data_IF_730907060545
#
_entry.id   IF_730907060545
#
_cell.length_a   1.000
_cell.length_b   1.000
_cell.length_c   1.000
_cell.angle_alpha   90.00
_cell.angle_beta   90.00
_cell.angle_gamma   90.00
#
_symmetry.space_group_name_H-M   'P 1'
#
loop_
_entity.id
_entity.type
_entity.pdbx_description
1 polymer ?
#
# COMPACT_ATOMS: atom_id res chain seq x y z
N UNK A 1 -22.70 37.06 -25.74
CA UNK A 1 -22.10 35.38 -25.35
C UNK A 1 -21.24 34.91 -26.39
N UNK A 2 -20.02 34.81 -25.85
CA UNK A 2 -19.04 34.37 -26.37
C UNK A 2 -19.39 32.51 -26.62
N UNK A 3 -19.06 32.38 -27.70
CA UNK A 3 -19.27 30.79 -27.76
C UNK A 3 -17.57 30.24 -27.92
N UNK A 4 -17.87 29.29 -26.62
CA UNK A 4 -16.40 28.84 -26.13
C UNK A 4 -16.35 27.51 -27.22
N UNK A 5 -15.56 27.59 -28.18
CA UNK A 5 -15.23 26.57 -29.23
C UNK A 5 -14.79 25.35 -29.01
N UNK A 6 -14.84 24.29 -29.70
CA UNK A 6 -14.68 22.86 -29.29
C UNK A 6 -13.26 22.64 -28.66
N UNK A 7 -12.40 23.69 -29.03
CA UNK A 7 -11.12 23.74 -28.73
C UNK A 7 -10.96 24.42 -27.32
N UNK A 8 -11.37 25.33 -26.64
CA UNK A 8 -11.57 25.23 -24.97
C UNK A 8 -12.24 24.58 -24.28
N UNK A 9 -13.20 23.37 -24.76
CA UNK A 9 -13.91 22.79 -24.00
C UNK A 9 -12.88 21.62 -23.23
N UNK A 10 -12.30 21.31 -24.84
CA UNK A 10 -10.92 20.35 -24.87
C UNK A 10 -10.09 20.55 -24.11
N UNK A 11 -9.39 21.51 -23.96
CA UNK A 11 -8.21 22.52 -23.11
C UNK A 11 -8.85 22.43 -21.78
N UNK A 12 -10.42 22.86 -20.83
CA UNK A 12 -10.46 22.73 -19.79
C UNK A 12 -11.14 21.06 -19.09
N UNK A 13 -11.36 20.13 -20.61
CA UNK A 13 -11.32 19.30 -19.30
C UNK A 13 -10.42 18.15 -19.61
N UNK A 14 -8.72 18.74 -20.10
CA UNK A 14 -7.86 18.30 -19.88
C UNK A 14 -7.06 18.86 -18.92
N UNK A 15 -7.57 19.48 -18.56
CA UNK A 15 -6.53 20.71 -17.15
C UNK A 15 -7.35 19.84 -15.91
N UNK A 16 -8.81 19.76 -15.67
CA UNK A 16 -9.55 18.92 -14.58
C UNK A 16 -9.18 17.38 -14.59
N UNK A 17 -8.96 16.88 -15.67
CA UNK A 17 -8.27 15.63 -15.52
C UNK A 17 -6.58 15.15 -15.09
N UNK A 18 -6.22 16.13 -15.13
CA UNK A 18 -4.53 16.70 -14.96
C UNK A 18 -4.50 16.80 -13.36
N UNK A 19 -5.55 17.50 -12.91
CA UNK A 19 -5.71 18.07 -11.28
C UNK A 19 -6.28 16.54 -11.19
N UNK A 20 -7.06 15.85 -11.13
CA UNK A 20 -7.78 14.85 -10.60
C UNK A 20 -6.50 13.48 -10.89
N UNK A 21 -5.83 13.35 -11.41
CA UNK A 21 -4.46 12.46 -11.77
C UNK A 21 -3.82 13.04 -10.30
N UNK A 22 -3.03 14.66 -10.29
CA UNK A 22 -2.10 14.48 -9.36
C UNK A 22 -2.96 14.81 -8.24
N UNK A 23 -4.39 14.62 -7.95
CA UNK A 23 -4.92 14.13 -6.39
C UNK A 23 -4.70 12.68 -5.95
N UNK A 24 -4.27 11.60 -7.04
CA UNK A 24 -4.30 10.11 -6.62
C UNK A 24 -2.48 10.05 -6.09
N UNK A 25 -2.55 9.15 -4.96
CA UNK A 25 -1.75 8.29 -4.10
C UNK A 25 -2.01 7.29 -3.33
N UNK A 26 -1.21 6.49 -4.58
CA UNK A 26 -0.70 4.77 -4.86
C UNK A 26 -0.28 3.80 -4.12
N UNK A 27 -0.20 3.54 -2.60
CA UNK A 27 0.95 2.93 -2.18
C UNK A 27 0.73 1.42 -1.60
N UNK A 28 1.94 0.63 -1.28
CA UNK A 28 1.65 -0.58 -0.94
C UNK A 28 2.25 -0.67 0.52
N UNK A 29 1.61 -1.03 1.44
CA UNK A 29 2.22 -1.89 2.66
C UNK A 29 2.59 -2.54 2.93
N UNK A 30 3.65 -2.67 3.06
CA UNK A 30 5.00 -4.07 3.57
C UNK A 30 4.99 -4.09 4.93
N UNK A 31 5.59 -5.21 5.16
CA UNK A 31 6.10 -5.87 6.62
C UNK A 31 6.00 -7.16 6.72
N UNK A 32 7.01 -7.48 7.90
CA UNK A 32 7.73 -8.59 8.18
C UNK A 32 5.96 -9.26 9.32
N UNK A 33 5.64 -10.08 9.66
CA UNK A 33 4.28 -10.31 10.03
C UNK A 33 4.45 -10.26 11.88
N UNK A 34 3.61 -9.72 12.16
CA UNK A 34 3.41 -8.66 13.97
C UNK A 34 4.57 -7.39 13.84
N UNK A 35 5.18 -7.29 12.81
CA UNK A 35 5.76 -5.60 12.36
C UNK A 35 4.70 -4.49 13.06
N UNK A 36 3.25 -5.05 13.06
CA UNK A 36 2.40 -3.48 13.21
C UNK A 36 1.66 -3.15 11.66
N UNK A 37 1.75 -4.17 10.92
CA UNK A 37 0.85 -3.61 9.62
C UNK A 37 -0.25 -3.09 9.75
N UNK A 38 -1.23 -4.12 9.99
CA UNK A 38 -2.60 -4.07 10.14
C UNK A 38 -2.43 -3.00 11.04
N UNK A 39 -1.96 -2.70 11.80
CA UNK A 39 -1.98 -1.65 12.81
C UNK A 39 -2.30 -0.18 12.01
N UNK A 40 -0.77 -0.39 11.56
CA UNK A 40 -0.82 1.38 11.11
C UNK A 40 -1.87 1.54 10.19
N UNK A 41 -2.02 0.65 9.19
CA UNK A 41 -3.39 0.46 8.06
C UNK A 41 -4.31 1.12 8.88
N UNK A 42 -4.97 0.70 9.60
CA UNK A 42 -5.89 0.74 10.62
C UNK A 42 -5.69 2.43 11.34
N UNK A 43 -4.82 2.84 11.57
CA UNK A 43 -4.80 3.81 12.08
C UNK A 43 -4.71 5.46 10.64
N UNK A 44 -4.28 4.94 9.95
CA UNK A 44 -3.95 5.38 8.68
C UNK A 44 -5.68 6.13 7.89
N UNK A 45 -6.67 4.75 8.46
CA UNK A 45 -7.59 5.07 7.94
C UNK A 45 -8.45 6.23 9.25
N UNK A 46 -8.09 5.84 10.38
CA UNK A 46 -8.69 6.63 11.42
C UNK A 46 -8.34 8.03 10.58
N UNK A 47 -6.99 8.26 10.77
CA UNK A 47 -6.88 9.49 10.54
C UNK A 47 -7.37 10.15 9.36
N UNK A 48 -7.45 9.45 8.11
CA UNK A 48 -8.01 9.84 7.13
C UNK A 48 -9.43 9.62 7.27
N UNK A 49 -10.49 9.26 8.41
CA UNK A 49 -11.92 9.95 8.27
C UNK A 49 -12.61 8.64 7.58
N UNK A 50 -11.68 7.92 7.36
CA UNK A 50 -12.36 6.73 6.51
C UNK A 50 -13.50 6.21 7.50
N UNK A 51 -12.82 5.64 8.85
CA UNK A 51 -13.32 4.51 10.05
C UNK A 51 -13.32 5.47 11.21
N UNK A 52 -14.48 5.03 11.87
CA UNK A 52 -14.66 5.76 13.01
C UNK A 52 -13.83 5.49 14.32
N UNK A 53 -13.24 3.99 14.20
CA UNK A 53 -12.52 3.27 15.29
C UNK A 53 -11.66 2.64 14.56
N UNK A 54 -10.36 2.55 15.16
CA UNK A 54 -9.71 1.49 14.57
C UNK A 54 -9.81 0.16 15.28
N UNK A 55 -9.76 -1.00 14.55
CA UNK A 55 -9.94 -2.48 15.30
C UNK A 55 -8.24 -2.84 15.61
N UNK A 56 -8.54 -3.77 16.91
CA UNK A 56 -7.63 -3.97 17.80
C UNK A 56 -6.62 -5.94 16.95
N UNK A 57 -5.86 -6.16 16.45
CA UNK A 57 -5.22 -7.50 15.99
C UNK A 57 -5.38 -8.19 16.93
N UNK A 58 -4.68 -8.00 18.49
CA UNK A 58 -4.84 -8.57 19.71
C UNK A 58 -5.00 -7.89 21.02
N UNK A 59 -6.51 -8.36 21.06
CA UNK A 59 -7.19 -8.73 22.21
C UNK A 59 -7.92 -9.45 22.59
N UNK A 60 -8.16 -10.71 23.17
CA UNK A 60 -8.91 -11.92 23.79
C UNK A 60 -10.59 -10.75 23.94
N UNK A 61 -9.89 -9.68 24.26
CA UNK A 61 -11.08 -9.20 24.82
C UNK A 61 -11.81 -8.03 24.06
N UNK A 62 -11.93 -7.35 22.95
CA UNK A 62 -12.36 -6.66 21.95
C UNK A 62 -12.76 -7.25 21.11
N UNK A 63 -14.13 -7.44 20.67
CA UNK A 63 -15.02 -8.12 19.29
C UNK A 63 -15.19 -7.41 18.56
N UNK A 64 -14.25 -6.53 18.13
CA UNK A 64 -13.94 -5.77 16.90
C UNK A 64 -13.08 -6.91 15.52
N UNK A 65 -12.97 -7.01 14.73
CA UNK A 65 -11.97 -7.15 13.76
C UNK A 65 -11.73 -5.91 13.20
N UNK A 66 -10.39 -6.06 12.29
CA UNK A 66 -10.32 -4.93 11.49
C UNK A 66 -10.68 -4.89 10.21
N UNK A 67 -10.95 -3.71 9.79
CA UNK A 67 -11.28 -3.10 8.58
C UNK A 67 -10.66 -4.07 7.48
N UNK A 68 -9.20 -4.41 7.50
CA UNK A 68 -8.59 -4.95 6.52
C UNK A 68 -8.47 -6.48 6.62
N UNK A 69 -8.46 -7.31 7.80
CA UNK A 69 -8.90 -8.05 7.74
C UNK A 69 -10.58 -8.61 7.39
N UNK A 70 -10.75 -8.90 6.45
CA UNK A 70 -12.61 -9.36 5.94
C UNK A 70 -12.54 -10.76 5.81
N UNK A 71 -11.71 -11.15 5.50
CA UNK A 71 -11.79 -13.42 5.44
C UNK A 71 -11.89 -13.80 6.59
N UNK A 72 -13.16 -14.57 6.45
CA UNK A 72 -13.10 -15.59 7.87
C UNK A 72 -11.98 -16.30 8.40
N UNK A 73 -10.95 -16.43 7.47
CA UNK A 73 -10.26 -17.06 7.41
C UNK A 73 -9.04 -16.23 8.04
N UNK A 74 -9.01 -15.24 7.88
CA UNK A 74 -7.96 -14.23 8.51
C UNK A 74 -8.78 -13.51 10.11
N UNK A 75 -9.86 -13.46 9.86
CA UNK A 75 -10.66 -13.34 11.44
C UNK A 75 -10.07 -14.42 12.45
N UNK A 76 -9.83 -15.91 12.17
CA UNK A 76 -9.93 -17.32 12.39
C UNK A 76 -8.08 -16.89 13.02
N UNK A 77 -7.49 -16.75 11.98
CA UNK A 77 -5.52 -17.24 12.14
C UNK A 77 -5.30 -16.23 12.61
N UNK A 78 -5.82 -14.36 12.86
CA UNK A 78 -5.12 -13.16 13.24
C UNK A 78 -4.30 -12.35 12.19
N UNK A 79 -4.15 -13.03 11.04
CA UNK A 79 -3.44 -12.69 9.79
C UNK A 79 -3.85 -12.28 8.40
N UNK A 80 -3.44 -11.58 7.56
CA UNK A 80 -4.15 -11.03 6.59
C UNK A 80 -3.42 -12.05 5.86
N UNK A 81 -4.53 -12.57 4.82
CA UNK A 81 -4.12 -13.41 3.86
C UNK A 81 -3.84 -13.09 2.56
N UNK A 82 -4.77 -12.04 2.64
CA UNK A 82 -5.20 -11.62 0.86
C UNK A 82 -4.80 -10.03 1.04
N UNK A 83 -4.21 -9.25 0.00
CA UNK A 83 -4.25 -7.61 -0.01
C UNK A 83 -5.67 -7.36 -0.25
N UNK A 84 -5.88 -6.14 1.01
CA UNK A 84 -7.00 -5.67 0.98
C UNK A 84 -6.59 -4.24 0.03
N UNK A 85 -7.62 -3.76 -0.36
CA UNK A 85 -7.25 -2.52 -1.17
C UNK A 85 -8.66 -1.70 -0.56
N UNK A 86 -8.06 -0.32 0.13
CA UNK A 86 -8.76 0.94 0.18
C UNK A 86 -8.19 1.93 -0.02
N UNK A 87 -9.22 3.16 -0.09
CA UNK A 87 -9.69 4.51 -0.41
C UNK A 87 -9.92 4.84 0.56
N UNK A 88 -9.31 6.52 0.70
CA UNK A 88 -10.21 7.27 1.40
C UNK A 88 -9.40 8.88 1.16
N UNK A 89 -10.10 10.04 1.22
CA UNK A 89 -9.39 11.04 1.17
C UNK A 89 -8.92 11.65 2.23
N UNK A 90 -7.80 12.38 2.25
CA UNK A 90 -7.41 13.32 3.23
C UNK A 90 -6.18 14.34 2.08
N UNK A 91 -6.43 15.55 2.97
CA UNK A 91 -5.99 17.19 2.36
C UNK A 91 -6.15 17.33 1.14
N UNK A 92 -7.34 16.69 0.63
CA UNK A 92 -7.31 16.93 -1.06
C UNK A 92 -6.93 16.32 -1.98
N UNK A 93 -6.27 14.94 -1.78
CA UNK A 93 -5.69 13.81 -2.16
C UNK A 93 -6.47 12.67 -1.97
N UNK A 94 -6.89 11.60 -3.09
CA UNK A 94 -7.48 10.56 -2.86
C UNK A 94 -6.38 9.57 -2.66
N UNK A 95 -6.30 8.72 -1.71
CA UNK A 95 -5.24 8.20 -1.32
C UNK A 95 -5.90 6.31 -1.38
N UNK A 96 -5.02 5.77 -2.02
CA UNK A 96 -5.01 4.49 -2.50
C UNK A 96 -4.29 3.97 -1.35
N UNK A 97 -4.97 2.87 -0.34
CA UNK A 97 -4.10 1.73 0.05
C UNK A 97 -4.06 0.18 -0.26
N UNK A 98 -3.04 -0.54 -0.55
CA UNK A 98 -3.19 -1.90 -0.78
C UNK A 98 -2.61 -2.56 0.36
N UNK A 99 -2.72 -3.02 1.32
CA UNK A 99 -2.68 -3.44 2.52
C UNK A 99 -1.90 -5.18 1.68
N UNK A 100 -1.10 -5.84 1.73
CA UNK A 100 -0.19 -6.75 1.92
C UNK A 100 0.20 -7.80 3.14
N UNK A 101 -0.40 -9.02 2.83
CA UNK A 101 0.00 -10.42 3.17
C UNK A 101 1.28 -10.03 4.08
N UNK A 102 1.61 -10.11 5.24
CA UNK A 102 3.19 -10.26 5.73
C UNK A 102 3.45 -11.35 6.07
N UNK A 103 3.11 -12.55 5.34
CA UNK A 103 3.35 -13.56 5.81
C UNK A 103 4.23 -14.35 4.74
N UNK A 104 5.30 -15.33 4.26
CA UNK A 104 5.85 -15.60 3.03
C UNK A 104 5.14 -16.71 2.35
N UNK A 105 3.99 -17.41 3.24
CA UNK A 105 3.26 -18.16 2.31
C UNK A 105 2.65 -17.36 1.13
N UNK A 106 2.56 -15.91 1.36
CA UNK A 106 1.29 -15.29 0.68
C UNK A 106 1.99 -14.08 -0.06
N UNK A 107 3.35 -14.58 -0.77
CA UNK A 107 4.50 -13.37 -0.87
C UNK A 107 4.13 -13.15 -2.36
N UNK A 108 3.68 -14.31 -2.79
CA UNK A 108 3.51 -13.98 -4.32
C UNK A 108 2.69 -12.82 -4.26
N UNK A 109 0.95 -12.93 -3.54
CA UNK A 109 0.46 -11.97 -3.95
C UNK A 109 0.40 -10.37 -3.90
N UNK A 110 1.91 -10.23 -2.68
CA UNK A 110 2.52 -9.43 -2.13
C UNK A 110 3.13 -9.09 -3.33
N UNK A 111 4.26 -9.78 -4.21
CA UNK A 111 4.63 -9.13 -5.59
C UNK A 111 3.95 -8.86 -6.46
N UNK A 112 2.93 -9.34 -6.67
CA UNK A 112 1.71 -8.49 -7.77
C UNK A 112 1.00 -7.60 -7.29
N UNK A 113 0.65 -7.12 -6.43
CA UNK A 113 -0.02 -6.24 -5.57
C UNK A 113 1.29 -4.71 -5.78
N UNK A 114 2.55 -5.33 -5.38
CA UNK A 114 3.45 -4.35 -5.62
C UNK A 114 3.83 -3.52 -7.11
N UNK A 115 3.46 -4.57 -8.28
CA UNK A 115 3.05 -3.39 -9.77
C UNK A 115 2.20 -2.76 -10.12
N UNK A 116 1.08 -3.30 -8.69
CA UNK A 116 -0.28 -1.62 -9.06
C UNK A 116 0.26 -0.63 -8.08
N UNK A 117 1.39 -0.61 -7.74
CA UNK A 117 1.47 0.73 -6.67
C UNK A 117 2.44 1.86 -7.18
N UNK A 118 2.63 3.12 -6.49
CA UNK A 118 3.58 4.08 -7.20
C UNK A 118 4.70 4.34 -5.78
N UNK A 119 4.57 3.56 -4.76
CA UNK A 119 5.12 3.82 -3.59
C UNK A 119 4.78 3.15 -2.78
N UNK A 120 6.04 2.50 -1.24
CA UNK A 120 5.76 1.48 -0.77
C UNK A 120 5.89 1.80 0.85
N UNK A 121 5.44 1.95 1.82
CA UNK A 121 5.46 2.30 3.35
C UNK A 121 5.96 0.45 3.59
N UNK A 122 7.45 0.43 4.24
CA UNK A 122 7.82 -0.38 4.58
C UNK A 122 7.98 -0.23 6.19
N UNK A 123 7.33 -0.77 7.16
CA UNK A 123 7.20 -1.23 8.40
C UNK A 123 8.22 -2.27 9.16
N UNK A 124 9.05 -1.66 10.09
CA UNK A 124 9.88 -2.19 10.82
C UNK A 124 9.55 -2.04 12.27
N UNK A 125 9.52 -3.55 13.19
CA UNK A 125 9.51 -3.27 14.69
C UNK A 125 11.03 -3.00 15.00
N UNK A 126 10.82 -2.00 15.97
CA UNK A 126 11.53 -1.51 16.78
C UNK A 126 13.09 -2.69 17.43
N UNK A 127 12.00 -3.68 18.06
CA UNK A 127 12.73 -4.64 18.49
C UNK A 127 13.67 -5.94 17.96
N UNK A 128 13.17 -6.07 16.50
CA UNK A 128 13.62 -6.63 15.66
C UNK A 128 14.27 -6.60 14.64
N UNK A 129 14.22 -5.05 14.49
CA UNK A 129 14.76 -4.43 12.93
C UNK A 129 14.29 -5.27 12.13
N UNK A 130 15.17 -5.08 10.39
CA UNK A 130 15.03 -5.34 9.31
C UNK A 130 14.97 -7.21 9.33
N UNK A 131 14.11 -7.84 9.57
CA UNK A 131 13.73 -9.40 8.89
C UNK A 131 13.45 -9.78 7.67
N UNK A 132 14.03 -11.36 7.56
CA UNK A 132 14.18 -11.30 6.03
C UNK A 132 13.27 -11.36 4.97
N UNK A 133 12.07 -11.51 5.62
CA UNK A 133 10.92 -11.20 4.78
C UNK A 133 10.67 -9.87 4.05
N UNK A 134 10.70 -8.65 4.85
CA UNK A 134 11.14 -7.29 4.13
C UNK A 134 12.46 -6.93 3.76
N UNK A 135 13.50 -7.85 3.94
CA UNK A 135 14.94 -7.43 2.86
C UNK A 135 14.04 -7.95 1.67
N UNK A 136 13.08 -8.88 1.19
CA UNK A 136 12.94 -9.66 0.04
C UNK A 136 11.82 -8.87 -0.36
N UNK A 137 11.19 -8.17 -0.02
CA UNK A 137 9.60 -7.18 -0.45
C UNK A 137 10.71 -6.38 -0.99
N UNK A 138 11.74 -5.73 -0.35
CA UNK A 138 12.56 -4.40 -0.13
C UNK A 138 13.28 -4.60 -1.64
N UNK A 139 14.08 -5.49 -2.05
CA UNK A 139 14.48 -6.06 -3.11
C UNK A 139 13.80 -5.98 -4.80
N UNK A 140 12.25 -6.21 -4.22
CA UNK A 140 11.39 -6.34 -5.57
C UNK A 140 11.14 -5.16 -5.57
N UNK A 141 11.22 -4.30 -4.43
CA UNK A 141 10.43 -2.67 -4.84
C UNK A 141 11.74 -2.11 -5.45
N UNK A 142 12.92 -2.21 -4.93
CA UNK A 142 14.44 -1.67 -5.73
C UNK A 142 14.42 -1.51 -6.95
N UNK A 143 14.53 -3.22 -7.24
CA UNK A 143 13.95 -3.43 -8.92
C UNK A 143 13.83 -2.55 -9.79
N UNK A 144 12.36 -2.07 -9.64
CA UNK A 144 11.49 -1.12 -10.11
C UNK A 144 12.18 0.60 -9.93
N UNK A 145 12.84 0.59 -8.97
CA UNK A 145 12.94 1.97 -8.84
C UNK A 145 11.70 2.45 -8.09
N UNK A 146 10.61 1.71 -7.01
CA UNK A 146 10.28 2.23 -6.61
C UNK A 146 10.46 2.99 -5.22
N UNK A 147 9.70 4.35 -5.25
CA UNK A 147 10.17 5.06 -3.62
C UNK A 147 9.42 4.48 -2.37
N UNK A 148 10.52 4.42 -1.75
CA UNK A 148 9.99 3.69 -0.28
C UNK A 148 10.37 4.34 1.01
N UNK A 149 9.49 4.72 1.59
CA UNK A 149 9.66 5.36 3.20
C UNK A 149 9.63 3.96 4.47
N UNK A 150 10.11 4.01 4.83
CA UNK A 150 10.37 2.84 6.15
C UNK A 150 9.89 3.91 7.27
N UNK A 151 8.87 2.67 8.19
CA UNK A 151 7.93 3.38 9.18
C UNK A 151 8.95 2.58 10.31
N UNK A 152 9.57 2.80 11.23
CA UNK A 152 9.97 2.03 12.51
C UNK A 152 8.88 2.52 13.86
N UNK A 153 8.31 1.06 13.74
CA UNK A 153 7.30 1.03 14.82
C UNK A 153 7.27 0.41 15.97
N UNK A 154 6.47 0.81 16.86
CA UNK A 154 6.34 0.40 18.62
C UNK A 154 7.65 0.82 19.60
N UNK A 155 7.75 2.04 19.44
CA UNK A 155 8.58 2.84 20.34
C UNK A 155 8.09 3.11 21.56
N UNK A 156 7.15 2.22 21.81
CA UNK A 156 6.50 2.36 23.34
C UNK A 156 6.86 0.92 24.06
N UNK A 157 7.81 0.38 23.34
CA UNK A 157 8.85 -0.95 23.83
C UNK A 157 9.89 -0.59 23.35
N UNK A 158 10.90 -1.27 24.81
CA UNK A 158 12.91 -1.30 24.30
C UNK A 158 12.68 -1.95 23.14
N UNK A 159 13.79 -1.73 22.79
CA UNK A 159 14.15 -1.67 21.29
C UNK A 159 15.77 -1.62 21.21
N UNK A 160 16.29 -1.74 19.52
CA UNK A 160 17.02 -1.21 19.58
C UNK A 160 17.36 0.21 19.00
N UNK A 161 18.88 0.23 19.62
CA UNK A 161 18.82 1.97 19.13
C UNK A 161 18.86 2.50 18.13
N UNK A 162 18.42 3.63 17.98
CA UNK A 162 18.37 4.44 16.84
C UNK A 162 18.85 4.71 15.63
N UNK A 163 20.07 4.82 15.72
CA UNK A 163 21.54 4.56 15.02
C UNK A 163 21.67 3.20 14.39
N UNK A 164 21.57 2.10 15.38
CA UNK A 164 21.86 0.86 15.02
C UNK A 164 21.11 0.09 13.86
N UNK A 165 19.88 0.85 14.04
CA UNK A 165 18.38 0.36 12.93
C UNK A 165 18.70 1.47 12.07
N UNK A 166 19.06 2.45 12.27
CA UNK A 166 19.35 3.20 10.17
C UNK A 166 20.69 2.48 9.77
N UNK A 167 21.48 2.33 10.61
CA UNK A 167 22.68 1.30 9.67
C UNK A 167 22.15 0.10 9.26
N UNK A 168 21.37 -0.52 9.59
CA UNK A 168 20.67 -2.18 9.74
C UNK A 168 20.11 -1.88 8.44
N UNK A 169 18.97 -0.59 8.69
CA UNK A 169 18.33 -0.32 6.97
C UNK A 169 19.23 -0.52 5.71
N UNK A 170 20.37 0.56 5.85
CA UNK A 170 20.99 0.66 4.77
C UNK A 170 21.83 -0.64 4.36
N UNK A 171 22.02 -1.43 5.74
CA UNK A 171 23.05 -2.65 5.27
C UNK A 171 22.29 -3.64 4.69
N UNK A 172 21.40 -4.24 4.99
CA UNK A 172 20.31 -5.12 5.14
C UNK A 172 19.58 -4.81 3.43
N UNK A 173 18.92 -3.56 3.57
CA UNK A 173 17.96 -3.16 2.36
C UNK A 173 18.35 -2.48 1.28
N UNK A 174 19.87 -2.48 1.40
CA UNK A 174 20.67 -1.41 0.44
C UNK A 174 20.01 -0.08 0.02
N UNK A 175 19.73 0.53 1.04
CA UNK A 175 18.86 1.84 0.83
C UNK A 175 19.85 2.59 1.78
N UNK A 176 20.22 4.03 0.47
CA UNK A 176 20.77 5.37 1.27
C UNK A 176 18.99 5.91 2.47
N UNK A 177 19.10 5.92 3.82
CA UNK A 177 18.38 6.56 4.78
C UNK A 177 18.64 8.01 4.74
N UNK A 178 17.50 8.75 5.02
CA UNK A 178 17.38 9.73 5.89
C UNK A 178 16.61 9.95 6.65
N UNK A 179 16.15 10.56 7.98
CA UNK A 179 15.61 10.23 9.37
C UNK A 179 14.58 11.46 9.04
N UNK A 180 13.35 11.70 8.46
CA UNK A 180 12.52 12.70 8.89
C UNK A 180 12.34 12.70 10.03
N UNK A 181 12.00 12.20 11.21
CA UNK A 181 11.80 11.92 12.77
C UNK A 181 12.79 11.17 13.79
N UNK A 182 12.93 11.96 14.79
CA UNK A 182 13.88 11.18 15.91
C UNK A 182 13.13 10.33 16.86
N UNK A 183 13.08 9.51 17.72
CA UNK A 183 12.90 9.69 18.81
C UNK A 183 13.36 10.28 20.11
N UNK A 184 12.51 10.92 21.25
CA UNK A 184 13.04 11.01 22.53
C UNK A 184 13.03 9.89 23.65
N UNK A 185 13.94 9.48 23.20
CA UNK A 185 13.87 8.26 24.72
C UNK A 185 13.17 6.82 23.76
N UNK A 186 13.12 5.79 24.95
CA UNK A 186 12.30 4.64 24.00
C UNK A 186 11.78 3.88 25.22
N UNK A 187 10.98 3.20 25.05
CA UNK A 187 10.54 1.98 25.62
C UNK A 187 9.52 3.20 26.62
N UNK A 188 10.05 2.95 28.24
CA UNK A 188 9.70 3.29 29.80
C UNK A 188 9.74 4.87 29.19
N UNK A 189 11.41 4.88 29.19
CA UNK A 189 11.49 6.73 29.07
C UNK A 189 11.41 7.30 27.56
N UNK A 190 10.39 6.86 26.77
CA UNK A 190 9.62 7.18 25.48
C UNK A 190 8.92 8.42 25.93
N UNK A 191 9.52 9.59 25.67
CA UNK A 191 8.82 11.00 25.61
C UNK A 191 8.00 11.80 24.54
N UNK A 192 8.56 11.26 23.11
CA UNK A 192 7.73 12.04 21.83
C UNK A 192 8.86 11.40 20.75
N UNK A 193 9.01 12.49 19.64
CA UNK A 193 9.68 12.10 18.92
C UNK A 193 9.71 13.27 18.39
N UNK A 194 11.19 14.16 17.84
CA UNK A 194 11.06 15.43 16.97
C UNK A 194 11.13 15.27 15.76
N UNK A 195 9.77 15.87 15.21
CA UNK A 195 9.99 15.72 13.14
C UNK A 195 11.55 17.16 12.98
N UNK A 196 12.35 16.31 11.76
CA UNK A 196 13.52 16.83 11.66
C UNK A 196 12.87 17.56 10.28
N UNK A 197 11.53 16.89 9.60
CA UNK A 197 10.86 17.90 8.10
C UNK A 197 10.32 18.98 8.87
N UNK A 198 9.20 19.42 9.60
CA UNK A 198 8.45 19.70 10.35
C UNK A 198 9.09 20.90 11.57
N UNK A 199 10.39 20.33 12.21
CA UNK A 199 10.76 21.21 13.34
C UNK A 199 9.96 21.13 14.33
N UNK A 200 9.53 20.19 14.61
CA UNK A 200 8.73 20.23 15.50
C UNK A 200 8.76 18.68 16.94
N UNK A 201 8.32 19.24 18.07
CA UNK A 201 8.08 18.22 18.99
C UNK A 201 6.78 17.77 19.44
N UNK A 202 6.87 16.53 19.24
CA UNK A 202 5.23 16.12 19.56
C UNK A 202 5.62 15.25 20.83
N UNK A 203 4.80 14.69 21.38
CA UNK A 203 5.00 14.52 22.59
C UNK A 203 4.17 13.11 22.93
N UNK A 204 4.77 12.07 23.27
CA UNK A 204 3.70 10.80 23.95
C UNK A 204 2.87 11.08 24.86
N UNK A 205 2.00 10.67 24.71
CA UNK A 205 0.75 10.28 26.07
C UNK A 205 0.13 9.04 25.73
N UNK A 206 0.65 7.93 26.46
CA UNK A 206 -0.01 6.60 26.53
C UNK A 206 -1.94 6.59 26.25
N UNK A 207 -2.05 5.62 25.52
CA UNK A 207 -3.38 5.39 25.46
C UNK A 207 -4.66 6.96 24.71
N UNK A 208 -3.65 7.76 24.69
CA UNK A 208 -4.43 9.19 24.27
C UNK A 208 -4.53 9.26 22.83
N UNK A 209 -5.76 9.96 22.87
CA UNK A 209 -5.57 10.53 21.28
C UNK A 209 -4.72 11.92 21.15
N UNK A 210 -3.94 12.09 20.06
CA UNK A 210 -2.57 12.82 20.25
C UNK A 210 -3.62 14.17 19.47
N UNK A 211 -3.55 15.00 20.53
CA UNK A 211 -4.32 15.97 20.32
C UNK A 211 -2.77 17.39 19.60
N UNK A 212 -3.30 18.28 19.16
CA UNK A 212 -2.63 19.81 18.53
C UNK A 212 -1.95 20.19 19.73
N UNK A 213 -2.37 19.92 20.71
CA UNK A 213 -1.57 20.44 22.48
C UNK A 213 -0.71 20.09 22.74
N UNK A 214 -0.32 18.77 22.31
CA UNK A 214 0.73 17.39 21.91
C UNK A 214 2.22 18.32 20.92
N UNK A 215 1.54 19.32 20.19
CA UNK A 215 2.57 19.33 19.06
C UNK A 215 3.34 20.68 19.85
N UNK A 216 4.39 20.69 19.73
CA UNK A 216 5.17 22.35 19.95
C UNK A 216 6.06 22.13 18.66
N UNK A 217 6.14 23.83 18.14
CA UNK A 217 6.65 24.29 16.61
C UNK A 217 8.45 24.69 17.77
N UNK A 218 9.56 23.61 17.29
CA UNK A 218 11.32 24.11 18.03
C UNK A 218 11.92 23.86 16.85
N UNK A 219 12.09 25.43 16.21
CA UNK A 219 12.99 25.54 15.02
C UNK A 219 14.42 25.75 15.51
N UNK A 220 15.23 25.91 17.12
CA UNK A 220 16.50 25.97 17.50
C UNK A 220 15.99 24.74 18.21
N UNK A 221 17.11 24.05 18.55
CA UNK A 221 16.67 22.90 19.81
C UNK A 221 17.94 23.45 21.01
N UNK A 222 18.08 24.58 21.13
CA UNK A 222 18.45 25.29 21.95
C UNK A 222 17.62 25.70 23.24
N UNK A 223 16.43 25.97 22.23
CA UNK A 223 15.32 26.39 23.16
C UNK A 223 15.09 25.99 23.99
N UNK A 224 14.84 26.93 25.19
CA UNK A 224 14.08 26.43 26.66
C UNK A 224 12.75 25.35 26.30
N UNK A 225 12.17 25.77 25.71
CA UNK A 225 10.88 24.87 25.57
C UNK A 225 11.22 23.43 25.08
N UNK A 226 12.20 22.92 24.54
CA UNK A 226 12.67 21.88 24.70
C UNK A 226 12.94 20.85 25.60
N UNK A 227 13.64 21.94 26.52
CA UNK A 227 14.08 21.45 27.86
C UNK A 227 12.87 21.02 28.96
N UNK A 228 12.11 22.31 29.14
CA UNK A 228 10.82 22.15 29.69
C UNK A 228 9.85 21.18 29.67
N UNK A 229 9.54 20.91 28.17
CA UNK A 229 8.75 19.85 28.13
C UNK A 229 9.34 18.28 28.01
N UNK A 230 10.62 18.21 27.35
CA UNK A 230 11.04 16.75 27.62
C UNK A 230 12.08 16.51 28.91
N UNK A 231 12.47 17.71 29.65
CA UNK A 231 13.60 17.44 30.89
C UNK A 231 15.15 17.49 30.15
N UNK A 232 15.79 18.42 31.16
CA UNK A 232 17.16 18.70 30.30
C UNK A 232 18.01 17.40 30.06
N UNK A 233 17.93 15.78 30.71
CA UNK A 233 18.50 15.16 29.93
C UNK A 233 18.38 14.73 28.87
N UNK A 234 17.22 14.53 28.67
CA UNK A 234 16.71 14.38 27.33
C UNK A 234 17.17 15.03 26.24
N UNK A 235 17.00 16.38 26.59
CA UNK A 235 16.96 17.79 25.71
C UNK A 235 18.56 17.35 25.35
N UNK A 236 19.63 17.29 26.11
CA UNK A 236 20.54 17.37 25.63
C UNK A 236 20.78 16.14 24.75
N UNK A 237 20.47 14.53 25.07
CA UNK A 237 21.13 13.33 24.51
C UNK A 237 20.17 13.88 23.17
N UNK A 238 18.75 14.41 22.74
CA UNK A 238 18.31 14.72 21.58
C UNK A 238 19.43 15.55 20.77
N UNK A 239 19.78 16.33 21.33
CA UNK A 239 21.10 17.62 20.52
C UNK A 239 21.97 17.01 19.85
N UNK A 240 22.46 16.51 20.64
CA UNK A 240 23.50 15.01 20.54
C UNK A 240 23.72 14.52 19.37
N UNK A 241 22.31 13.37 19.22
CA UNK A 241 21.96 12.71 18.20
C UNK A 241 21.52 13.35 17.37
N UNK A 242 20.92 14.67 17.23
CA UNK A 242 20.46 15.61 15.80
C UNK A 242 21.38 15.93 15.43
N UNK A 243 22.58 16.66 16.24
CA UNK A 243 23.93 17.14 15.77
C UNK A 243 24.32 15.93 14.69
N UNK A 244 24.60 15.10 15.43
CA UNK A 244 25.24 13.82 14.67
C UNK A 244 24.73 12.74 13.54
N UNK A 245 22.81 13.12 13.53
CA UNK A 245 22.35 12.73 12.32
C UNK A 245 22.64 13.53 10.96
N UNK A 246 22.70 14.88 11.38
CA UNK A 246 22.91 15.72 10.37
C UNK A 246 24.48 15.76 9.50
N UNK A 247 24.98 15.74 10.54
CA UNK A 247 26.26 15.09 10.12
C UNK A 247 26.64 14.09 9.00
N UNK A 248 25.98 13.14 9.37
CA UNK A 248 26.00 11.64 9.05
C UNK A 248 24.81 11.16 7.89
N UNK A 249 23.76 11.58 8.11
CA UNK A 249 22.78 11.36 6.88
C UNK A 249 22.85 12.73 6.10
N UNK A 250 21.98 12.45 4.72
CA UNK A 250 21.83 13.61 3.94
C UNK A 250 20.55 13.97 4.02
N UNK A 251 20.61 15.13 3.77
CA UNK A 251 19.29 15.99 3.81
C UNK A 251 18.46 15.46 2.78
N UNK A 252 16.90 15.22 2.87
CA UNK A 252 15.93 14.79 2.07
C UNK A 252 15.88 15.51 0.77
N UNK A 253 16.16 14.88 0.13
CA UNK A 253 16.08 15.35 -1.50
C UNK A 253 15.06 14.37 -2.03
N UNK A 254 13.64 15.11 -3.00
CA UNK A 254 12.67 14.44 -3.09
C UNK A 254 12.92 13.97 -4.63
N UNK A 255 13.90 14.54 -5.15
CA UNK A 255 14.40 14.12 -6.67
C UNK A 255 15.05 12.48 -6.13
N UNK A 256 15.72 12.41 -5.34
CA UNK A 256 16.75 11.48 -4.73
C UNK A 256 15.65 10.16 -4.39
N UNK A 257 14.85 10.83 -3.62
CA UNK A 257 13.23 9.90 -2.99
C UNK A 257 12.66 9.55 -4.26
N UNK A 258 12.46 10.50 -5.48
CA UNK A 258 11.17 9.58 -6.52
C UNK A 258 11.64 8.48 -7.31
N UNK A 259 13.27 8.58 -7.69
CA UNK A 259 14.33 7.45 -7.95
C UNK A 259 14.81 6.55 -7.41
N UNK A 260 13.99 6.31 -5.94
CA UNK A 260 14.37 5.22 -5.01
C UNK A 260 15.56 5.40 -4.57
N UNK A 261 16.47 6.06 -4.62
CA UNK A 261 18.03 6.52 -4.39
C UNK A 261 17.85 6.83 -2.63
N UNK A 262 16.99 7.42 -2.11
CA UNK A 262 16.97 7.94 -1.00
C UNK A 262 15.63 6.85 -0.13
N UNK A 263 15.88 7.15 0.85
CA UNK A 263 14.43 6.46 1.75
C UNK A 263 14.56 7.54 2.81
N UNK A 264 13.54 7.66 2.89
CA UNK A 264 12.68 8.68 4.28
C UNK A 264 12.80 7.57 5.24
N UNK A 265 12.79 8.23 6.58
CA UNK A 265 12.40 7.19 7.56
C UNK A 265 11.47 7.92 8.71
N UNK A 266 10.75 7.57 9.32
CA UNK A 266 10.08 7.97 10.48
C UNK A 266 9.98 6.90 11.66
N UNK A 267 9.92 7.71 12.53
CA UNK A 267 9.22 6.78 13.87
C UNK A 267 8.04 6.58 14.65
N UNK A 268 7.77 5.91 15.30
CA UNK A 268 6.75 5.82 15.57
C UNK A 268 5.75 4.57 16.69
N UNK A 269 4.82 4.82 17.08
CA UNK A 269 3.81 3.74 18.09
C UNK A 269 2.25 3.82 17.19
N UNK A 270 1.91 3.24 15.95
CA UNK A 270 0.90 2.61 15.75
C UNK A 270 -0.06 2.80 16.55
N UNK A 271 0.09 1.62 17.53
CA UNK A 271 -0.84 1.50 18.66
C UNK A 271 -1.14 2.81 19.20
N UNK A 272 -0.49 3.92 19.43
CA UNK A 272 -0.75 4.48 20.18
C UNK A 272 -0.98 5.74 19.59
N UNK A 273 -1.39 5.59 17.87
CA UNK A 273 -1.41 6.50 17.60
C UNK A 273 -0.51 7.64 16.82
N UNK A 274 1.10 7.50 17.67
CA UNK A 274 2.19 8.44 17.48
C UNK A 274 2.56 8.21 16.54
N UNK A 275 3.50 9.44 15.67
CA UNK A 275 3.98 9.54 14.47
C UNK A 275 3.15 9.19 13.46
N UNK A 276 2.20 8.62 13.59
CA UNK A 276 1.37 7.49 12.11
C UNK A 276 0.39 9.20 11.66
N UNK A 277 0.15 10.64 12.02
CA UNK A 277 0.00 11.56 11.38
C UNK A 277 0.38 12.25 10.56
N UNK A 278 2.10 12.58 11.25
CA UNK A 278 3.33 13.11 10.63
C UNK A 278 3.83 12.00 9.27
N UNK A 279 3.69 10.93 9.57
CA UNK A 279 4.07 10.04 8.57
C UNK A 279 3.13 10.47 7.47
N UNK A 280 1.37 10.46 7.34
CA UNK A 280 1.15 10.53 6.19
C UNK A 280 0.29 12.02 5.64
N UNK A 281 0.45 13.19 6.89
CA UNK A 281 1.16 14.60 5.94
C UNK A 281 2.06 14.44 5.27
N UNK A 282 3.74 14.01 5.96
CA UNK A 282 4.76 14.18 5.14
C UNK A 282 4.34 12.96 3.64
N UNK A 283 3.71 11.85 4.20
CA UNK A 283 3.44 11.30 2.76
C UNK A 283 2.53 11.93 1.70
N UNK A 284 1.86 12.45 1.95
CA UNK A 284 0.79 13.47 0.83
C UNK A 284 1.49 14.62 0.36
N UNK A 285 2.68 14.86 1.15
CA UNK A 285 3.30 16.08 0.25
C UNK A 285 4.54 15.82 -0.33
N UNK A 286 5.39 14.35 -0.52
CA UNK A 286 6.63 13.99 -1.14
C UNK A 286 6.04 13.22 -1.89
N UNK A 287 5.21 11.98 -1.48
CA UNK A 287 5.09 10.31 -2.45
C UNK A 287 4.58 11.03 -3.91
N UNK A 288 4.64 10.06 -4.72
CA UNK A 288 4.49 10.32 -6.27
C UNK A 288 3.17 10.45 -6.81
N UNK A 289 2.64 11.40 -7.80
CA UNK A 289 1.67 10.96 -8.45
C UNK A 289 1.61 9.55 -9.46
N UNK A 290 0.89 9.02 -9.41
CA UNK A 290 0.68 8.34 -10.85
C UNK A 290 1.65 8.09 -11.81
N UNK A 291 3.09 6.88 -11.93
CA UNK A 291 3.71 6.61 -12.52
C UNK A 291 3.73 6.43 -13.48
N UNK A 292 4.39 6.70 -14.84
CA UNK A 292 4.36 6.00 -16.01
C UNK A 292 4.32 4.35 -15.98
N UNK A 293 3.97 3.36 -16.73
CA UNK A 293 4.10 1.81 -17.08
C UNK A 293 4.24 1.63 -18.31
N UNK A 294 5.61 0.53 -17.87
CA UNK A 294 5.88 -0.06 -19.18
C UNK A 294 5.72 -1.28 -19.59
N UNK A 295 5.30 -1.36 -20.89
CA UNK A 295 4.91 -2.22 -21.69
C UNK A 295 5.70 -2.76 -22.93
N UNK A 296 5.08 -3.73 -23.33
CA UNK A 296 6.10 -4.53 -24.35
C UNK A 296 6.78 -3.47 -25.29
N UNK A 297 5.27 -2.93 -25.78
CA UNK A 297 5.12 -1.75 -26.76
C UNK A 297 5.81 -0.91 -27.07
N UNK A 298 5.46 0.10 -25.74
CA UNK A 298 5.67 1.01 -25.01
C UNK A 298 5.96 1.52 -23.74
N UNK A 299 6.10 3.20 -23.38
CA UNK A 299 5.94 3.39 -22.16
C UNK A 299 4.60 4.22 -21.78
N UNK A 300 3.52 4.00 -21.21
CA UNK A 300 2.16 4.32 -20.72
C UNK A 300 2.31 5.57 -19.98
N UNK A 301 1.90 6.78 -20.20
CA UNK A 301 1.96 8.12 -19.07
C UNK A 301 0.40 8.30 -18.68
N UNK A 302 0.43 8.45 -17.06
CA UNK A 302 -0.74 8.98 -16.71
C UNK A 302 -1.53 9.90 -17.80
N UNK A 303 -0.88 10.96 -18.64
CA UNK A 303 -1.58 11.89 -18.39
C UNK A 303 -2.17 11.53 -20.12
N UNK A 304 -1.84 10.34 -21.15
CA UNK A 304 -2.52 9.69 -21.96
C UNK A 304 -3.76 10.24 -22.14
N UNK A 305 -4.75 10.21 -22.73
CA UNK A 305 -6.16 10.41 -23.22
C UNK A 305 -6.72 9.25 -23.27
N UNK A 306 -6.31 8.32 -23.75
CA UNK A 306 -6.59 7.13 -24.34
C UNK A 306 -6.70 6.01 -22.46
N UNK A 307 -7.49 5.67 -22.34
CA UNK A 307 -7.97 4.47 -21.50
C UNK A 307 -6.62 3.31 -21.58
N UNK A 308 -6.16 2.76 -20.35
CA UNK A 308 -5.63 1.60 -20.26
C UNK A 308 -5.28 1.28 -19.33
N UNK A 309 -5.44 0.20 -18.94
CA UNK A 309 -5.26 -0.84 -17.35
C UNK A 309 -4.82 -2.03 -17.51
N UNK A 310 -4.46 -2.69 -16.39
CA UNK A 310 -4.09 -4.42 -15.96
C UNK A 310 -4.74 -4.53 -15.11
N UNK A 311 -4.81 -6.00 -14.65
CA UNK A 311 -5.75 -6.62 -13.77
C UNK A 311 -4.58 -7.55 -13.24
N UNK A 312 -4.08 -6.86 -11.97
CA UNK A 312 -3.24 -7.33 -11.28
C UNK A 312 -3.21 -8.48 -10.01
N UNK A 313 -4.86 -8.82 -9.72
CA UNK A 313 -5.05 -9.58 -8.63
C UNK A 313 -6.34 -9.67 -9.29
N UNK A 314 -7.23 -11.05 -8.75
CA UNK A 314 -8.15 -11.85 -8.66
C UNK A 314 -8.63 -12.39 -7.63
N UNK A 315 -9.89 -12.05 -6.82
CA UNK A 315 -10.29 -12.42 -5.43
C UNK A 315 -11.49 -12.88 -6.36
N UNK A 316 -11.19 -14.24 -5.45
CA UNK A 316 -12.98 -15.24 -5.90
C UNK A 316 -13.43 -15.60 -4.66
N UNK A 317 -15.09 -15.05 -4.26
CA UNK A 317 -15.59 -16.04 -3.34
C UNK A 317 -15.70 -14.92 -2.50
N UNK A 318 -15.03 -13.62 -2.41
CA UNK A 318 -15.60 -12.49 -1.12
C UNK A 318 -16.64 -12.74 -0.80
N UNK A 319 -17.83 -12.97 -1.29
CA UNK A 319 -19.09 -13.26 0.20
C UNK A 319 -19.12 -14.68 -0.37
N UNK A 320 -19.46 -15.77 0.81
CA UNK A 320 -18.97 -17.34 1.22
C UNK A 320 -20.76 -17.70 0.54
N UNK A 321 -21.54 -16.85 0.58
CA UNK A 321 -22.96 -16.97 -0.09
C UNK A 321 -23.01 -16.37 -1.72
N UNK A 322 -22.81 -15.95 -2.00
CA UNK A 322 -22.16 -15.07 -3.58
C UNK A 322 -20.61 -15.54 -4.44
N UNK A 323 -20.84 -16.59 -5.56
CA UNK A 323 -19.80 -16.95 -6.33
C UNK A 323 -19.31 -15.96 -7.04
N UNK A 324 -19.36 -14.72 -6.37
CA UNK A 324 -18.77 -13.63 -7.49
C UNK A 324 -17.11 -13.54 -7.35
N UNK A 325 -16.99 -13.04 -8.70
CA UNK A 325 -15.10 -12.66 -8.38
C UNK A 325 -14.96 -11.75 -8.51
N UNK A 326 -13.77 -11.19 -8.33
CA UNK A 326 -13.29 -9.08 -8.61
C UNK A 326 -12.09 -9.43 -9.55
N UNK A 327 -12.26 -9.15 -10.48
CA UNK A 327 -10.68 -8.65 -10.68
C UNK A 327 -9.69 -7.01 -10.67
N UNK A 328 -9.35 -6.76 -9.81
CA UNK A 328 -8.48 -5.67 -10.10
C UNK A 328 -7.80 -5.07 -10.73
N UNK A 329 -8.42 -4.23 -11.14
CA UNK A 329 -7.71 -3.11 -12.36
C UNK A 329 -6.90 -2.00 -11.42
N UNK A 330 -5.70 -1.47 -11.69
CA UNK A 330 -4.59 -0.47 -11.94
C UNK A 330 -5.22 -0.19 -13.08
N UNK A 331 -5.74 1.33 -13.00
CA UNK A 331 -6.21 2.39 -13.75
C UNK A 331 -4.56 3.21 -14.56
N UNK A 332 -3.86 2.91 -15.77
CA UNK A 332 -2.88 3.62 -15.83
C UNK A 332 -2.84 4.79 -17.17
N UNK A 333 -3.50 5.11 -17.72
CA UNK A 333 -4.06 6.46 -19.00
C UNK A 333 -5.30 6.56 -18.75
N UNK A 334 -5.76 7.47 -19.09
CA UNK A 334 -6.86 8.38 -19.69
C UNK A 334 -8.16 8.28 -18.77
N UNK A 335 -9.11 7.82 -19.05
CA UNK A 335 -10.75 7.87 -17.68
C UNK A 335 -11.44 6.01 -18.10
N UNK A 336 -11.83 6.04 -16.83
CA UNK A 336 -12.24 4.85 -16.52
C UNK A 336 -13.82 5.45 -16.69
N UNK A 337 -14.85 4.96 -17.32
CA UNK A 337 -15.96 4.96 -17.10
C UNK A 337 -17.42 4.13 -17.04
N UNK A 338 -18.29 4.19 -16.77
CA UNK A 338 -18.77 3.21 -16.50
C UNK A 338 -20.09 3.08 -17.27
N UNK A 339 -20.30 1.77 -17.82
CA UNK A 339 -20.90 1.39 -18.88
C UNK A 339 -20.09 1.53 -20.50
N UNK A 340 -19.24 2.18 -20.33
CA UNK A 340 -18.52 2.06 -21.81
C UNK A 340 -17.74 0.81 -22.07
N UNK A 341 -17.19 0.95 -23.46
CA UNK A 341 -16.56 -0.45 -23.97
C UNK A 341 -15.00 -0.18 -24.44
N UNK A 342 -14.64 -1.11 -23.23
CA UNK A 342 -13.14 -1.25 -23.38
C UNK A 342 -12.96 -2.36 -24.12
N UNK A 343 -11.67 -2.65 -24.90
CA UNK A 343 -10.94 -3.36 -25.62
C UNK A 343 -10.56 -4.59 -24.41
N UNK A 344 -10.08 -5.88 -24.61
CA UNK A 344 -10.05 -6.82 -23.46
C UNK A 344 -8.51 -7.61 -24.91
N UNK A 345 -7.62 -7.16 -24.63
CA UNK A 345 -6.79 -7.25 -25.34
C UNK A 345 -6.25 -8.98 -25.62
N UNK A 346 -6.16 -9.92 -24.51
CA UNK A 346 -6.27 -11.22 -24.62
C UNK A 346 -7.30 -11.79 -25.15
N UNK A 347 -8.95 -11.21 -25.03
CA UNK A 347 -9.97 -11.89 -25.70
C UNK A 347 -10.22 -11.64 -26.88
N UNK A 348 -9.65 -10.49 -27.18
CA UNK A 348 -9.67 -9.75 -28.57
C UNK A 348 -11.17 -9.62 -28.91
N UNK A 349 -11.78 -8.54 -27.87
CA UNK A 349 -13.48 -8.56 -28.02
C UNK A 349 -13.61 -7.15 -26.81
N UNK A 350 -14.30 -6.44 -27.27
CA UNK A 350 -14.98 -5.71 -26.53
C UNK A 350 -15.45 -5.89 -25.31
N UNK A 351 -15.75 -5.36 -23.79
CA UNK A 351 -16.62 -5.55 -22.92
C UNK A 351 -17.10 -4.44 -22.28
N UNK A 352 -18.21 -4.32 -21.42
CA UNK A 352 -18.69 -3.37 -20.79
C UNK A 352 -19.44 -3.78 -19.24
N UNK A 353 -19.00 -2.95 -18.08
CA UNK A 353 -19.35 -3.40 -17.16
C UNK A 353 -19.76 -1.98 -16.35
N UNK A 354 -21.01 -2.63 -15.93
CA UNK A 354 -22.23 -1.94 -15.49
C UNK A 354 -22.09 -1.49 -13.88
N UNK A 355 -21.09 -2.46 -13.55
CA UNK A 355 -21.36 -2.06 -11.77
C UNK A 355 -19.61 -2.03 -11.51
N UNK A 356 -18.71 -1.35 -11.59
CA UNK A 356 -17.37 -1.36 -11.76
C UNK A 356 -17.89 -0.67 -10.27
N UNK A 357 -16.29 -1.27 -9.22
CA UNK A 357 -16.70 -1.11 -7.73
C UNK A 357 -15.68 -0.18 -6.96
N UNK A 358 -15.46 1.06 -6.39
CA UNK A 358 -14.23 1.42 -6.01
C UNK A 358 -14.45 0.62 -4.15
N UNK A 359 -13.01 0.91 -3.41
CA UNK A 359 -13.33 0.15 -2.10
C UNK A 359 -12.75 1.05 -1.12
N UNK A 360 -13.83 1.72 -0.93
CA UNK A 360 -13.78 3.36 0.44
C UNK A 360 -14.03 2.67 1.93
N UNK A 361 -12.72 2.22 2.37
CA UNK A 361 -12.66 1.89 3.57
C UNK A 361 -13.42 0.31 3.70
N UNK A 362 -14.29 0.11 4.51
CA UNK A 362 -15.24 -1.39 4.90
C UNK A 362 -16.36 -1.11 3.08
N UNK A 363 -16.59 -0.41 2.54
CA UNK A 363 -17.61 -0.23 2.12
C UNK A 363 -17.31 -0.69 0.34
N UNK A 364 -17.87 -0.90 0.05
CA UNK A 364 -18.31 -0.99 -1.85
C UNK A 364 -18.78 -0.31 -2.21
N UNK A 365 -18.08 0.74 -3.17
CA UNK A 365 -19.59 1.57 -4.00
C UNK A 365 -19.01 1.05 -5.05
N UNK A 366 -20.28 1.24 -6.04
CA UNK A 366 -20.46 1.66 -7.50
C UNK A 366 -19.81 2.90 -7.75
N UNK A 367 -18.52 3.32 -9.02
CA UNK A 367 -18.32 4.42 -9.51
C UNK A 367 -18.73 4.62 -10.61
N UNK A 368 -18.86 5.73 -11.35
CA UNK A 368 -19.16 6.40 -12.48
C UNK A 368 -17.73 6.66 -12.83
N UNK A 369 -17.05 7.57 -12.63
CA UNK A 369 -15.22 7.11 -13.00
C UNK A 369 -14.46 7.02 -12.15
N UNK A 370 -13.13 6.46 -13.16
CA UNK A 370 -12.38 6.52 -12.15
C UNK A 370 -11.07 6.79 -13.00
N UNK A 371 -9.59 7.43 -12.50
CA UNK A 371 -8.36 7.97 -13.16
C UNK A 371 -7.10 7.10 -12.82
N UNK A 372 -6.23 7.67 -13.65
CA UNK A 372 -4.96 6.95 -13.37
C UNK A 372 -4.39 6.81 -11.93
N UNK A 373 -4.01 5.94 -11.28
CA UNK A 373 -3.80 5.64 -10.23
C UNK A 373 -4.89 4.94 -9.18
N UNK A 374 -6.06 5.26 -9.97
CA UNK A 374 -6.93 4.08 -8.97
C UNK A 374 -7.28 2.77 -9.25
N UNK A 375 -7.95 1.72 -8.39
CA UNK A 375 -7.93 0.90 -8.23
C UNK A 375 -9.29 0.42 -8.62
N UNK A 376 -9.72 -0.15 -9.43
CA UNK A 376 -11.50 -0.45 -9.70
C UNK A 376 -11.39 -2.19 -9.52
N UNK A 377 -12.33 -2.30 -9.16
CA UNK A 377 -12.97 -3.86 -8.90
C UNK A 377 -13.93 -4.50 -9.94
N UNK A 378 -13.77 -5.03 -11.10
CA UNK A 378 -14.48 -5.32 -11.73
C UNK A 378 -15.23 -6.83 -11.74
N UNK A 379 -16.77 -6.83 -11.91
CA UNK A 379 -17.47 -8.13 -11.80
C UNK A 379 -17.10 -9.17 -12.75
N UNK A 380 -16.71 -10.30 -12.56
CA UNK A 380 -15.89 -11.38 -13.53
C UNK A 380 -16.65 -12.64 -13.32
N UNK A 381 -17.07 -12.97 -14.31
CA UNK A 381 -17.53 -14.22 -14.42
C UNK A 381 -16.68 -15.79 -14.82
N UNK A 382 -15.60 -15.32 -14.91
CA UNK A 382 -14.44 -16.11 -15.42
C UNK A 382 -13.45 -15.55 -16.57
N UNK A 383 -13.47 -14.29 -17.15
CA UNK A 383 -13.10 -13.85 -18.07
C UNK A 383 -11.50 -13.56 -18.29
N UNK A 384 -11.29 -12.62 -17.02
CA UNK A 384 -9.58 -12.12 -16.37
C UNK A 384 -9.07 -13.46 -15.98
N UNK A 385 -7.97 -13.26 -16.25
CA UNK A 385 -6.60 -13.10 -15.87
C UNK A 385 -5.31 -12.51 -15.41
N UNK A 386 -4.93 -12.49 -14.41
CA UNK A 386 -3.60 -11.78 -13.98
C UNK A 386 -3.04 -11.38 -15.25
N UNK A 387 -2.73 -10.22 -14.82
CA UNK A 387 -1.81 -9.76 -16.34
C UNK A 387 -2.53 -9.44 -17.60
N UNK A 388 -3.84 -9.51 -17.58
CA UNK A 388 -4.62 -8.91 -18.76
C UNK A 388 -4.86 -7.24 -18.57
N UNK A 389 -5.20 -6.72 -19.88
CA UNK A 389 -5.54 -5.35 -20.23
C UNK A 389 -6.92 -5.11 -20.97
N UNK A 390 -6.83 -3.75 -20.18
CA UNK A 390 -8.18 -3.48 -20.93
C UNK A 390 -7.92 -1.85 -21.54
N UNK A 391 -8.24 -1.55 -22.58
CA UNK A 391 -7.48 -0.46 -23.72
C UNK A 391 -8.83 0.18 -24.47
N UNK A 392 -8.79 1.28 -25.17
CA UNK A 392 -9.33 1.67 -26.13
C UNK A 392 -9.29 1.50 -27.52
N UNK A 393 -8.81 0.12 -27.34
CA UNK A 393 -8.54 -0.76 -28.69
C UNK A 393 -7.04 -1.02 -29.19
N UNK A 394 -6.33 -0.05 -28.59
CA UNK A 394 -4.95 -0.18 -28.58
C UNK A 394 -4.35 -1.84 -27.91
N UNK A 395 -3.11 -2.44 -28.22
CA UNK A 395 -2.84 -3.63 -27.89
C UNK A 395 -1.50 -3.13 -27.04
N UNK A 396 -1.67 -3.92 -25.78
CA UNK A 396 -0.54 -3.25 -24.66
C UNK A 396 -0.30 -4.25 -23.93
N UNK A 397 1.03 -4.76 -23.44
CA UNK A 397 1.01 -6.14 -22.56
C UNK A 397 1.92 -5.32 -21.55
N UNK A 398 1.69 -4.80 -20.40
CA UNK A 398 1.96 -4.67 -19.64
C UNK A 398 3.15 -5.11 -18.40
N UNK A 399 4.58 -4.56 -18.37
CA UNK A 399 5.52 -5.41 -17.53
C UNK A 399 5.62 -5.50 -16.63
N UNK A 400 6.57 -6.86 -15.83
CA UNK A 400 6.46 -6.68 -14.35
C UNK A 400 6.07 -7.47 -13.51
N UNK A 401 4.29 -8.18 -13.93
CA UNK A 401 3.85 -8.44 -13.48
C UNK A 401 3.81 -10.27 -13.31
N UNK A 402 5.07 -10.62 -12.04
CA UNK A 402 5.46 -11.61 -11.65
C UNK A 402 4.42 -13.16 -12.21
N UNK A 403 5.45 -14.17 -12.76
CA UNK A 403 4.86 -15.40 -13.24
C UNK A 403 5.59 -16.64 -12.26
N UNK A 404 5.21 -17.17 -11.82
CA UNK A 404 5.74 -17.95 -10.26
C UNK A 404 5.57 -19.40 -10.79
N UNK A 405 6.61 -20.08 -10.64
CA UNK A 405 6.79 -21.36 -11.18
C UNK A 405 6.07 -22.29 -9.95
N UNK A 406 5.57 -23.33 -9.52
CA UNK A 406 5.47 -24.04 -8.85
C UNK A 406 6.25 -24.72 -8.06
N UNK A 407 6.46 -24.10 -6.79
CA UNK A 407 7.40 -25.32 -5.87
C UNK A 407 7.28 -26.25 -4.99
N UNK A 408 5.72 -26.79 -5.13
CA UNK A 408 5.36 -28.40 -4.98
C UNK A 408 3.87 -28.79 -5.32
N UNK A 409 4.05 -29.98 -5.85
CA UNK A 409 3.25 -30.92 -6.42
C UNK A 409 2.32 -31.39 -5.44
N UNK A 410 1.05 -31.50 -5.73
CA UNK A 410 -0.07 -32.22 -4.46
C UNK A 410 -0.66 -32.73 -5.63
N UNK A 411 -1.30 -34.37 -5.22
CA UNK A 411 -2.17 -35.03 -5.73
C UNK A 411 -3.42 -34.98 -5.20
N UNK A 412 -4.56 -34.47 -6.29
CA UNK A 412 -5.73 -34.06 -5.29
C UNK A 412 -6.88 -35.48 -5.88
N UNK A 413 -7.00 -36.41 -4.99
CA UNK A 413 -8.33 -37.77 -5.38
C UNK A 413 -9.36 -37.07 -4.81
N UNK A 414 -10.40 -37.27 -6.34
CA UNK A 414 -12.04 -37.00 -5.85
C UNK A 414 -12.48 -37.84 -5.38
N UNK A 415 -12.90 -38.39 -3.89
CA UNK A 415 -13.37 -39.57 -3.16
C UNK A 415 -14.90 -39.26 -3.27
N UNK A 416 -15.66 -38.54 -4.22
CA UNK A 416 -17.30 -38.39 -4.55
C UNK A 416 -17.41 -38.05 -5.88
N UNK A 417 -17.48 -39.41 -6.86
CA UNK A 417 -17.52 -39.15 -8.22
C UNK A 417 -18.94 -37.86 -8.74
N UNK A 418 -19.55 -38.27 -7.36
CA UNK A 418 -20.97 -36.78 -8.04
C UNK A 418 -20.62 -35.12 -7.57
N UNK A 419 -19.16 -34.93 -7.32
CA UNK A 419 -18.92 -33.75 -7.10
C UNK A 419 -17.63 -33.40 -7.70
N UNK A 420 -17.23 -33.95 -9.01
CA UNK A 420 -16.45 -33.84 -9.90
C UNK A 420 -16.32 -32.90 -10.25
N UNK A 421 -17.53 -32.15 -10.96
CA UNK A 421 -18.01 -30.75 -11.52
C UNK A 421 -17.70 -29.64 -10.57
N UNK A 422 -17.76 -30.17 -9.46
CA UNK A 422 -17.34 -28.94 -7.89
C UNK A 422 -16.00 -29.16 -7.79
N UNK A 423 -15.56 -29.98 -7.74
CA UNK A 423 -13.78 -30.07 -7.22
C UNK A 423 -13.43 -29.26 -9.01
N UNK A 424 -13.81 -29.83 -10.11
CA UNK A 424 -12.88 -29.02 -11.53
C UNK A 424 -13.08 -27.55 -11.32
N UNK A 425 -14.51 -27.47 -11.05
CA UNK A 425 -14.71 -25.79 -10.68
C UNK A 425 -13.70 -25.18 -9.52
N UNK A 426 -13.75 -25.81 -8.42
CA UNK A 426 -12.69 -25.17 -7.39
C UNK A 426 -11.44 -24.93 -8.21
N UNK A 427 -10.66 -26.33 -8.53
CA UNK A 427 -9.12 -26.13 -9.16
C UNK A 427 -9.41 -24.89 -10.53
N UNK A 428 -10.20 -24.79 -11.12
CA UNK A 428 -10.02 -24.02 -12.08
C UNK A 428 -10.12 -22.25 -11.24
N UNK A 429 -10.78 -22.12 -10.37
CA UNK A 429 -10.68 -20.89 -9.71
C UNK A 429 -9.38 -20.80 -8.99
N UNK A 430 -8.80 -21.63 -8.54
CA UNK A 430 -7.60 -21.48 -8.07
C UNK A 430 -6.58 -21.27 -8.46
N UNK A 431 -6.88 -21.96 -10.05
CA UNK A 431 -5.77 -21.72 -11.10
C UNK A 431 -5.97 -19.65 -11.49
N UNK A 432 -6.86 -19.76 -11.71
CA UNK A 432 -7.10 -17.91 -11.76
C UNK A 432 -6.93 -17.06 -11.22
N UNK A 433 -7.27 -17.12 -9.64
CA UNK A 433 -6.23 -16.62 -8.74
C UNK A 433 -4.72 -16.30 -8.86
N UNK A 434 -4.75 -17.31 -9.77
CA UNK A 434 -2.82 -17.23 -10.03
C UNK A 434 -1.77 -17.71 -8.67
N UNK A 435 -2.07 -18.52 -8.13
CA UNK A 435 -1.08 -19.04 -7.42
C UNK A 435 -0.88 -20.58 -7.21
N UNK A 436 -1.59 -21.06 -8.49
CA UNK A 436 -1.53 -22.73 -8.85
C UNK A 436 -1.81 -22.95 -10.10
N UNK A 437 -1.05 -24.04 -9.90
CA UNK A 437 -1.12 -24.28 -11.30
C UNK A 437 -1.70 -26.17 -11.27
N UNK A 438 -2.86 -26.55 -11.97
CA UNK A 438 -3.41 -28.07 -12.04
C UNK A 438 -2.93 -28.61 -13.14
N UNK A 439 -2.40 -29.79 -12.78
CA UNK A 439 -2.31 -30.59 -14.24
C UNK A 439 -3.32 -32.01 -14.57
N UNK A 440 -3.92 -31.91 -15.65
CA UNK A 440 -5.27 -32.74 -15.79
C UNK A 440 -4.74 -34.47 -16.06
N UNK A 441 -4.54 -35.53 -15.12
CA UNK A 441 -3.74 -36.62 -15.74
C UNK A 441 -5.31 -37.02 -16.78
N UNK A 442 -4.66 -37.21 -17.92
CA UNK A 442 -5.72 -37.70 -18.92
C UNK A 442 -5.59 -39.52 -18.78
N UNK A 443 -6.90 -39.97 -18.23
CA UNK A 443 -6.21 -41.26 -18.00
C UNK A 443 -6.86 -42.00 -19.16
N UNK A 444 -5.48 -42.47 -19.81
CA UNK A 444 -5.41 -42.97 -21.07
C UNK A 444 -5.97 -44.68 -20.39
N UNK A 445 -7.74 -44.84 -20.90
CA UNK A 445 -7.77 -46.37 -20.74
C UNK A 445 -7.05 -47.03 -21.51
N UNK A 446 -7.10 -48.27 -20.89
CA UNK A 446 -6.68 -49.29 -21.89
C UNK A 446 -7.27 -50.17 -22.97
#
# INVERSE_FOLDING_TARGET
MYFCGPLQRKCHHNMSRIEEINKRKTFGIIAHPDAGKTTLTEKLLLFGGAIQEAGAVKSNKIKKSTTSDFMEIEKQRGISVATSVMAFEYRDKQINILDTPGHKDFAEDTYRTLTAVDSVIVVIDVAKGVETQTEKLVEVCRMRNTPIIVFVNKLDREGKDGFDLLDEIEIKLGLKVTPLSWPVGMGQLFKGVYSLYEKNLILFSPHGKQEEEDIFKINDLEDALLENKVGKNAANTLREEIHTLVSVYPEFDRDAYMKGDLCPVFFGSAVNNFGVRELLDCFVDIAPNPLPRETEERSVRPEEEKFSSFVFKIHANMDPKHRDRIAFLRICSGTFERNTNYFHVRQGKNMKFPNPTAFMASKKSVIDEAYPGDIVGLYDSGNFKIGDTLTEGEVLHFKGIPSFSPEQFRFVNNTDPMKTKQLNKGLDQLMDEGGRTAFYQRRQWP
#
